data_IF_196782225881
#
_entry.id   IF_196782225881
#
_cell.length_a   1.000
_cell.length_b   1.000
_cell.length_c   1.000
_cell.angle_alpha   90.00
_cell.angle_beta   90.00
_cell.angle_gamma   90.00
#
_symmetry.space_group_name_H-M   'P 1'
#
loop_
_entity.id
_entity.type
_entity.pdbx_description
1 polymer ?
#
# COMPACT_ATOMS: atom_id res chain seq x y z
N UNK A 1 -19.81 -15.26 16.11
CA UNK A 1 -19.95 -14.45 14.84
C UNK A 1 -18.39 -13.73 14.90
N UNK A 2 -17.59 -13.64 13.34
CA UNK A 2 -16.50 -12.82 13.82
C UNK A 2 -17.07 -11.28 13.33
N UNK A 3 -16.26 -10.41 14.61
CA UNK A 3 -16.61 -9.40 14.50
C UNK A 3 -15.78 -8.39 13.90
N UNK A 4 -16.47 -7.39 12.86
CA UNK A 4 -15.65 -7.00 11.85
C UNK A 4 -15.22 -5.13 12.41
N UNK A 5 -13.88 -4.43 11.95
CA UNK A 5 -13.57 -3.62 12.32
C UNK A 5 -13.45 -2.60 10.68
N UNK A 6 -13.39 -0.93 11.22
CA UNK A 6 -12.86 0.27 10.16
C UNK A 6 -12.12 0.28 10.93
N UNK A 7 -10.66 1.00 11.23
CA UNK A 7 -9.73 1.30 12.02
C UNK A 7 -10.24 1.06 13.68
N UNK A 8 -10.60 1.56 14.88
CA UNK A 8 -11.06 1.66 16.03
C UNK A 8 -12.49 1.30 15.94
N UNK A 9 -13.25 1.24 14.92
CA UNK A 9 -14.56 1.14 14.54
C UNK A 9 -15.28 -0.33 14.46
N UNK A 10 -16.20 -0.78 15.39
CA UNK A 10 -16.35 -2.11 15.19
C UNK A 10 -18.06 -2.38 14.73
N UNK A 11 -18.17 -2.93 13.98
CA UNK A 11 -19.22 -3.69 13.62
C UNK A 11 -19.86 -5.17 13.67
N UNK A 12 -21.22 -5.27 13.69
CA UNK A 12 -21.82 -5.95 14.48
C UNK A 12 -22.17 -7.37 13.12
N UNK A 13 -21.75 -6.90 11.66
CA UNK A 13 -21.42 -7.60 10.61
C UNK A 13 -20.88 -6.99 9.29
N UNK A 14 -20.36 -7.81 8.71
CA UNK A 14 -20.03 -7.07 7.29
C UNK A 14 -20.63 -5.99 6.52
N UNK A 15 -21.72 -6.54 6.92
CA UNK A 15 -23.36 -5.51 5.76
C UNK A 15 -22.76 -4.42 6.81
N UNK A 16 -23.02 -4.61 7.64
CA UNK A 16 -23.13 -3.19 8.54
C UNK A 16 -22.02 -2.18 8.59
N UNK A 17 -20.74 -3.11 8.55
CA UNK A 17 -19.49 -2.03 8.05
C UNK A 17 -19.49 -1.74 6.68
N UNK A 18 -19.71 -2.03 5.42
CA UNK A 18 -20.27 -1.92 4.39
C UNK A 18 -21.14 -1.20 4.28
N UNK A 19 -22.26 -1.00 4.76
CA UNK A 19 -23.08 -0.09 5.07
C UNK A 19 -23.05 1.48 5.26
N UNK A 20 -21.91 1.62 6.52
CA UNK A 20 -21.25 2.53 7.02
C UNK A 20 -20.26 3.28 5.83
N UNK A 21 -19.83 2.71 5.13
CA UNK A 21 -19.09 3.39 4.00
C UNK A 21 -20.06 4.06 2.90
N UNK A 22 -20.80 3.32 2.61
CA UNK A 22 -21.80 3.61 1.81
C UNK A 22 -22.73 4.82 2.21
N UNK A 23 -23.07 4.72 3.61
CA UNK A 23 -23.88 6.22 4.09
C UNK A 23 -22.90 6.84 3.62
N UNK A 24 -21.62 6.94 4.45
CA UNK A 24 -20.79 8.32 4.00
C UNK A 24 -20.71 8.71 2.45
N UNK A 25 -20.78 7.59 0.90
CA UNK A 25 -20.41 7.85 -0.11
C UNK A 25 -21.96 8.55 -0.78
N UNK A 26 -23.20 8.60 0.08
CA UNK A 26 -24.24 8.66 -0.22
C UNK A 26 -24.47 9.85 0.16
N UNK A 27 -24.21 10.50 1.15
CA UNK A 27 -23.97 11.68 1.93
C UNK A 27 -23.09 13.00 0.99
N UNK A 28 -22.55 12.50 0.30
CA UNK A 28 -22.09 13.93 -0.48
C UNK A 28 -22.32 13.66 -2.08
N UNK A 29 -22.46 14.54 -2.67
CA UNK A 29 -22.70 14.52 -4.37
C UNK A 29 -21.29 13.66 -4.82
N UNK A 30 -21.50 14.11 -6.05
CA UNK A 30 -20.14 13.87 -7.06
C UNK A 30 -18.91 14.86 -6.84
N UNK A 31 -17.49 14.94 -6.94
CA UNK A 31 -16.72 16.02 -6.90
C UNK A 31 -16.92 16.65 -5.43
N UNK A 32 -17.51 16.29 -4.38
CA UNK A 32 -17.90 16.66 -3.19
C UNK A 32 -16.96 16.58 -2.39
N UNK A 33 -15.85 17.49 -1.94
CA UNK A 33 -15.04 16.99 -0.35
C UNK A 33 -15.66 16.81 0.63
N UNK A 34 -15.61 15.27 1.46
CA UNK A 34 -15.91 15.44 2.84
C UNK A 34 -15.64 16.17 3.91
N UNK A 35 -16.34 16.59 4.30
CA UNK A 35 -16.25 17.99 5.20
C UNK A 35 -16.42 17.81 6.75
N UNK A 36 -17.21 16.37 6.38
CA UNK A 36 -17.17 16.04 8.30
C UNK A 36 -15.99 14.89 9.05
N UNK A 37 -15.58 15.60 9.90
CA UNK A 37 -14.51 14.94 10.99
C UNK A 37 -14.77 13.66 11.27
N UNK A 38 -15.87 12.87 11.42
CA UNK A 38 -16.13 11.60 11.63
C UNK A 38 -15.92 10.75 10.02
N UNK A 39 -16.50 11.53 8.99
CA UNK A 39 -16.25 10.85 7.68
C UNK A 39 -14.98 10.59 7.27
N UNK A 40 -14.55 11.81 7.08
CA UNK A 40 -12.90 12.07 7.07
C UNK A 40 -12.19 11.22 7.55
N UNK A 41 -12.14 10.38 9.26
CA UNK A 41 -11.43 9.57 9.61
C UNK A 41 -12.08 8.07 10.09
N UNK A 42 -12.52 8.22 9.23
CA UNK A 42 -13.01 6.62 8.89
C UNK A 42 -12.89 6.28 7.80
N UNK A 43 -12.94 7.64 6.73
CA UNK A 43 -12.26 7.10 5.17
C UNK A 43 -10.70 6.89 5.51
N UNK A 44 -10.25 7.60 6.16
CA UNK A 44 -8.51 7.18 6.55
C UNK A 44 -8.00 6.12 7.01
N UNK A 45 -9.16 5.57 7.74
CA UNK A 45 -8.82 4.22 8.81
C UNK A 45 -9.30 3.02 7.37
N UNK A 46 -10.60 3.45 6.77
CA UNK A 46 -10.67 2.48 5.38
C UNK A 46 -9.13 2.49 4.57
N UNK A 47 -9.21 3.58 4.05
CA UNK A 47 -7.64 3.62 3.04
C UNK A 47 -6.60 2.65 3.40
N UNK A 48 -6.19 3.17 4.87
CA UNK A 48 -5.17 2.22 5.26
C UNK A 48 -5.51 0.48 5.38
N UNK A 49 -6.38 0.25 5.11
CA UNK A 49 -7.14 -1.18 4.91
C UNK A 49 -6.88 -1.73 3.72
N UNK A 50 -6.61 -0.65 3.05
CA UNK A 50 -6.20 -0.91 1.29
C UNK A 50 -5.13 -2.00 1.06
N UNK A 51 -5.46 -3.12 0.29
CA UNK A 51 -4.08 -3.84 -0.23
C UNK A 51 -2.72 -3.02 -0.23
N UNK A 52 -3.30 -2.19 -1.11
CA UNK A 52 -2.30 -1.13 -1.92
C UNK A 52 -1.64 0.29 -0.71
N UNK A 53 -2.19 -0.05 0.34
CA UNK A 53 -2.56 1.37 1.18
C UNK A 53 -0.72 2.76 1.17
N UNK A 54 0.13 1.89 1.36
CA UNK A 54 1.34 2.31 1.68
C UNK A 54 1.45 3.42 0.42
N UNK A 55 1.26 2.53 -0.97
CA UNK A 55 1.45 3.00 -2.22
C UNK A 55 0.27 4.61 -2.75
N UNK A 56 -1.14 4.19 -1.94
CA UNK A 56 -1.94 4.93 -2.04
C UNK A 56 -2.14 6.47 -0.79
N UNK A 57 -1.82 6.21 0.17
CA UNK A 57 -1.38 7.18 0.86
C UNK A 57 -0.52 8.11 0.84
N UNK A 58 0.84 7.77 -0.11
CA UNK A 58 2.10 8.60 -0.63
C UNK A 58 2.47 9.23 0.60
N UNK A 59 2.64 10.54 0.19
CA UNK A 59 3.49 11.67 0.74
C UNK A 59 2.41 12.35 2.15
N UNK A 60 0.62 11.50 1.98
CA UNK A 60 -0.18 11.93 2.93
C UNK A 60 -1.43 12.48 2.62
N UNK A 61 -2.71 11.99 2.98
CA UNK A 61 -4.27 12.18 2.16
C UNK A 61 -4.14 13.93 3.32
N UNK A 62 -4.78 14.08 1.98
CA UNK A 62 -5.13 16.02 2.97
C UNK A 62 -6.72 15.85 3.17
N UNK A 63 -7.00 15.40 2.15
CA UNK A 63 -8.39 15.28 2.08
C UNK A 63 -8.53 14.14 1.20
N UNK A 64 -10.45 13.95 1.23
CA UNK A 64 -11.24 12.99 0.55
C UNK A 64 -12.59 13.55 -0.30
N UNK A 65 -12.57 13.03 -1.44
CA UNK A 65 -13.91 13.71 -2.13
C UNK A 65 -14.99 12.45 -3.16
N UNK A 66 -15.83 12.77 -2.88
CA UNK A 66 -16.84 11.32 -3.32
C UNK A 66 -16.99 11.67 -5.27
N UNK A 67 -16.55 10.26 -4.94
CA UNK A 67 -16.50 10.46 -7.11
C UNK A 67 -17.19 9.83 -8.04
N UNK A 68 -17.51 9.56 -9.47
CA UNK A 68 -17.85 8.66 -10.12
C UNK A 68 -16.74 7.29 -10.25
N UNK A 69 -17.47 6.13 -10.12
CA UNK A 69 -16.09 5.44 -10.57
C UNK A 69 -16.48 5.08 -11.52
N UNK A 70 -15.40 4.60 -12.63
CA UNK A 70 -15.31 4.45 -13.91
C UNK A 70 -16.34 3.21 -14.37
N UNK A 71 -16.70 2.36 -13.61
CA UNK A 71 -17.64 1.03 -14.07
C UNK A 71 -18.99 1.42 -13.65
N UNK A 72 -19.40 2.66 -13.86
CA UNK A 72 -21.00 2.73 -13.66
C UNK A 72 -21.71 4.28 -12.73
N UNK A 73 -22.55 4.69 -12.52
CA UNK A 73 -23.17 5.50 -12.06
C UNK A 73 -22.76 5.29 -10.49
N UNK A 74 -21.92 4.47 -10.29
CA UNK A 74 -21.55 4.51 -8.66
C UNK A 74 -20.14 5.50 -7.64
N UNK A 75 -20.83 5.93 -6.42
CA UNK A 75 -20.03 6.39 -5.80
C UNK A 75 -18.79 5.95 -5.09
N UNK A 76 -17.80 6.51 -5.79
CA UNK A 76 -16.73 6.20 -4.67
C UNK A 76 -15.72 6.99 -4.09
N UNK A 77 -14.86 6.43 -2.94
CA UNK A 77 -13.90 7.96 -2.57
C UNK A 77 -12.76 7.75 -3.25
N UNK A 78 -12.02 9.20 -3.33
CA UNK A 78 -10.69 9.67 -3.77
C UNK A 78 -10.11 10.36 -2.79
N UNK A 79 -9.06 9.98 -2.57
CA UNK A 79 -7.88 10.68 -1.67
C UNK A 79 -7.33 12.06 -2.33
N UNK A 80 -7.27 13.69 -1.96
CA UNK A 80 -6.50 14.15 -2.60
C UNK A 80 -5.48 13.97 -1.46
N UNK A 81 -4.14 14.26 -2.19
CA UNK A 81 -2.79 13.51 -1.43
C UNK A 81 -2.47 15.74 -1.18
N UNK A 82 -1.52 15.57 -0.32
CA UNK A 82 -0.97 16.69 0.00
C UNK A 82 0.12 17.36 -0.77
N UNK A 83 0.18 16.50 -1.94
CA UNK A 83 1.12 17.42 -3.27
C UNK A 83 0.13 17.13 -4.46
N UNK A 84 -1.26 17.48 -3.82
CA UNK A 84 -2.05 17.93 -4.75
C UNK A 84 -2.66 16.62 -5.93
N UNK A 85 -1.82 14.74 -5.88
CA UNK A 85 -2.46 13.99 -6.61
C UNK A 85 -3.57 13.51 -6.26
N UNK A 86 -4.00 12.92 -7.01
CA UNK A 86 -5.79 12.27 -7.06
C UNK A 86 -5.82 11.07 -6.97
N UNK A 87 -6.30 10.03 -6.04
CA UNK A 87 -5.69 8.37 -5.95
C UNK A 87 -7.22 7.96 -5.60
N UNK A 88 -8.02 7.69 -6.72
CA UNK A 88 -9.31 6.87 -6.29
C UNK A 88 -9.21 5.44 -5.65
N UNK A 89 -9.89 4.87 -4.97
CA UNK A 89 -9.97 3.14 -4.43
C UNK A 89 -10.57 2.81 -4.18
N UNK A 90 -10.97 1.56 -4.31
CA UNK A 90 -12.26 0.52 -3.73
C UNK A 90 -12.38 0.71 -2.75
N UNK A 91 -13.38 1.11 -2.15
CA UNK A 91 -13.74 0.89 -0.15
C UNK A 91 -13.87 -0.84 0.10
N UNK A 92 -14.52 -1.82 -1.37
CA UNK A 92 -14.80 -3.13 -1.26
C UNK A 92 -13.19 -3.75 -0.73
N UNK A 93 -12.27 -3.45 -1.66
CA UNK A 93 -11.03 -3.93 -1.39
C UNK A 93 -10.45 -3.99 0.27
N UNK A 94 -10.75 -2.56 0.46
CA UNK A 94 -10.19 -2.47 2.19
C UNK A 94 -11.15 -2.96 2.69
N UNK A 95 -12.26 -3.27 2.48
CA UNK A 95 -13.37 -4.52 3.31
C UNK A 95 -12.85 -6.01 3.18
N UNK A 96 -12.39 -6.40 2.06
CA UNK A 96 -11.96 -7.90 1.97
C UNK A 96 -11.12 -8.33 2.93
N UNK A 97 -11.41 -9.50 3.40
CA UNK A 97 -10.08 -10.37 4.33
C UNK A 97 -8.88 -10.65 3.29
N UNK A 98 -7.99 -9.85 3.61
CA UNK A 98 -6.87 -10.58 2.75
C UNK A 98 -6.65 -11.64 2.69
N UNK A 99 -6.56 -12.36 1.60
CA UNK A 99 -6.25 -13.98 1.47
C UNK A 99 -4.64 -14.21 1.90
N UNK A 100 -4.31 -15.58 2.32
CA UNK A 100 -3.05 -15.42 2.66
C UNK A 100 -2.04 -15.29 1.82
N UNK A 101 -2.19 -15.27 0.41
CA UNK A 101 -1.05 -14.48 -0.30
C UNK A 101 -1.15 -13.25 -0.28
N UNK A 102 -1.93 -12.50 -0.44
CA UNK A 102 -1.64 -11.43 -0.20
C UNK A 102 -0.85 -11.17 1.85
N UNK A 103 -1.28 -11.65 2.56
CA UNK A 103 -0.56 -11.66 3.31
C UNK A 103 0.51 -11.68 3.77
N UNK A 104 0.91 -13.10 2.88
CA UNK A 104 2.44 -13.33 2.47
C UNK A 104 3.63 -12.65 1.73
N UNK A 105 2.46 -11.49 0.60
CA UNK A 105 3.52 -10.67 -0.25
C UNK A 105 3.33 -8.97 0.67
N UNK A 106 2.57 -8.61 1.85
CA UNK A 106 2.58 -7.73 2.62
C UNK A 106 3.62 -8.15 3.62
N UNK A 107 4.21 -9.52 4.43
CA UNK A 107 5.32 -9.58 5.28
C UNK A 107 6.60 -9.47 4.20
N UNK A 108 6.63 -10.63 3.13
CA UNK A 108 7.43 -10.32 1.89
C UNK A 108 8.11 -8.46 1.85
N UNK A 109 7.66 -7.56 1.99
CA UNK A 109 7.93 -6.00 1.84
C UNK A 109 7.92 -6.17 3.30
N UNK A 110 7.46 -6.01 4.28
CA UNK A 110 7.98 -5.78 5.86
C UNK A 110 9.45 -6.47 6.04
N UNK A 111 9.89 -7.61 5.54
CA UNK A 111 10.79 -8.46 5.95
C UNK A 111 12.02 -7.30 5.02
N UNK A 112 11.59 -7.38 4.12
CA UNK A 112 12.73 -6.33 3.21
C UNK A 112 12.39 -4.40 3.29
N UNK A 113 11.67 -4.57 4.06
CA UNK A 113 12.14 -2.84 4.45
C UNK A 113 13.27 -2.32 4.77
N UNK A 114 14.20 -2.80 5.51
CA UNK A 114 15.72 -2.61 6.35
C UNK A 114 16.59 -2.37 4.93
N UNK A 115 16.32 -3.79 3.56
CA UNK A 115 17.18 -3.37 2.63
C UNK A 115 16.42 -2.01 1.74
N UNK A 116 15.66 -1.65 1.94
CA UNK A 116 15.22 -0.70 0.91
C UNK A 116 15.65 0.76 1.99
N UNK A 117 15.28 0.88 3.30
CA UNK A 117 15.85 1.75 4.04
C UNK A 117 17.56 1.86 3.65
N UNK A 118 18.32 0.84 3.68
CA UNK A 118 19.69 0.95 3.78
C UNK A 118 19.98 1.36 2.07
N UNK A 119 19.21 1.37 1.56
CA UNK A 119 19.65 1.75 0.29
C UNK A 119 19.54 3.15 -0.05
N UNK A 120 18.56 3.93 0.36
CA UNK A 120 18.07 5.33 0.57
C UNK A 120 18.58 5.57 1.83
N UNK A 121 19.25 5.47 2.55
CA UNK A 121 20.06 5.90 3.47
C UNK A 121 21.86 6.25 2.83
N UNK A 122 22.17 4.88 2.36
CA UNK A 122 23.53 4.98 1.55
C UNK A 122 23.82 6.20 0.33
N UNK A 123 22.23 6.79 -0.57
CA UNK A 123 22.32 7.37 -1.74
C UNK A 123 22.12 8.77 -1.36
N UNK A 124 21.90 9.13 0.12
CA UNK A 124 21.43 10.26 0.85
C UNK A 124 22.56 11.01 1.31
N UNK A 125 23.29 9.91 2.24
CA UNK A 125 24.53 10.32 2.73
C UNK A 125 26.09 10.54 1.71
N UNK A 126 25.81 9.58 0.00
CA UNK A 126 26.41 10.18 -0.91
C UNK A 126 25.83 11.65 -1.43
N UNK A 127 25.31 12.24 -0.75
CA UNK A 127 24.67 13.21 -1.45
C UNK A 127 24.11 13.19 -3.00
N UNK A 128 23.45 11.82 -3.30
CA UNK A 128 23.39 11.14 -4.27
C UNK A 128 22.01 11.02 -4.90
N UNK A 129 20.72 11.99 -4.17
CA UNK A 129 19.58 11.97 -4.02
C UNK A 129 18.95 12.66 -5.73
N UNK A 130 19.04 11.67 -6.27
CA UNK A 130 18.85 11.89 -7.77
C UNK A 130 18.20 11.07 -8.75
N UNK A 131 16.85 11.70 -9.26
CA UNK A 131 16.08 10.39 -9.72
C UNK A 131 16.84 9.88 -10.88
N UNK A 132 17.25 8.73 -10.94
CA UNK A 132 17.57 7.60 -11.89
C UNK A 132 16.93 7.39 -12.93
N UNK A 133 15.24 8.10 -13.32
CA UNK A 133 14.63 7.94 -14.61
C UNK A 133 15.74 9.24 -15.23
N UNK A 134 15.36 10.58 -14.40
CA UNK A 134 15.64 12.27 -15.12
C UNK A 134 16.97 12.47 -14.96
N UNK A 135 17.85 11.41 -13.70
CA UNK A 135 18.69 12.74 -13.42
C UNK A 135 18.31 13.80 -12.43
N UNK A 136 17.77 14.50 -12.15
CA UNK A 136 17.05 15.58 -11.79
C UNK A 136 16.90 15.17 -10.36
N UNK A 137 17.34 16.49 -9.65
CA UNK A 137 17.79 16.21 -7.98
C UNK A 137 16.23 15.89 -7.09
N UNK A 138 15.96 15.11 -6.43
CA UNK A 138 14.99 14.82 -5.59
C UNK A 138 14.94 15.46 -4.45
N UNK A 139 14.02 16.11 -3.39
CA UNK A 139 13.77 15.75 -2.48
C UNK A 139 13.47 15.12 -1.49
N UNK A 140 14.00 15.07 -0.19
CA UNK A 140 14.29 13.69 0.76
C UNK A 140 12.34 13.53 0.98
N UNK A 141 11.73 14.39 0.53
CA UNK A 141 10.64 14.27 1.06
C UNK A 141 9.34 13.53 -0.17
N UNK A 142 9.64 13.91 -0.87
CA UNK A 142 9.21 12.98 -2.61
C UNK A 142 10.17 11.91 -2.88
N UNK A 143 11.16 11.47 -2.52
CA UNK A 143 12.08 10.57 -2.66
C UNK A 143 11.64 9.03 -2.39
N UNK A 144 10.90 8.31 -3.70
CA UNK A 144 10.73 7.20 -3.74
C UNK A 144 12.31 6.05 -4.07
N UNK A 145 12.14 5.07 -3.14
CA UNK A 145 12.66 3.74 -3.67
C UNK A 145 11.60 2.72 -4.39
N UNK A 146 12.38 2.84 -5.47
CA UNK A 146 11.59 1.85 -6.59
C UNK A 146 12.27 0.61 -7.20
N UNK A 147 11.72 -0.16 -8.08
CA UNK A 147 12.23 -1.13 -8.68
C UNK A 147 12.48 -0.43 -9.98
N UNK A 148 14.01 -0.10 -10.73
CA UNK A 148 13.57 1.06 -11.35
C UNK A 148 13.92 0.30 -12.89
N UNK A 149 14.72 -1.32 -12.72
CA UNK A 149 15.11 -1.50 -14.06
C UNK A 149 15.27 -2.90 -14.15
N UNK A 150 14.66 -3.64 -13.39
CA UNK A 150 14.69 -4.85 -13.02
C UNK A 150 13.51 -5.36 -13.19
N UNK A 151 13.30 -6.70 -12.57
CA UNK A 151 12.05 -7.53 -12.13
C UNK A 151 11.04 -6.47 -11.08
N UNK A 152 9.90 -6.75 -11.06
CA UNK A 152 9.16 -5.41 -10.02
C UNK A 152 8.86 -6.50 -8.97
N UNK A 153 7.97 -6.06 -7.50
CA UNK A 153 8.76 -6.65 -6.43
C UNK A 153 7.17 -8.01 -6.25
N UNK A 154 6.52 -7.93 -7.18
CA UNK A 154 5.69 -8.84 -7.46
C UNK A 154 6.17 -9.95 -8.06
N UNK A 155 6.81 -9.84 -9.05
CA UNK A 155 7.50 -10.82 -10.09
C UNK A 155 8.86 -11.64 -9.11
N UNK A 156 9.52 -10.75 -8.17
CA UNK A 156 11.00 -11.38 -7.79
C UNK A 156 10.19 -12.21 -6.49
N UNK A 157 8.43 -12.00 -5.83
CA UNK A 157 8.17 -12.29 -4.93
C UNK A 157 7.32 -13.47 -5.01
N UNK A 158 6.71 -13.69 -6.63
CA UNK A 158 6.31 -14.88 -7.19
C UNK A 158 7.44 -15.99 -7.49
N UNK A 159 8.76 -15.73 -7.80
CA UNK A 159 9.63 -16.61 -8.48
C UNK A 159 9.49 -17.27 -6.80
N UNK A 160 10.32 -16.44 -5.97
CA UNK A 160 10.70 -16.99 -4.55
C UNK A 160 9.66 -17.42 -4.20
N UNK A 161 8.58 -17.16 -3.94
CA UNK A 161 7.01 -18.43 -3.72
C UNK A 161 7.34 -19.69 -3.98
N UNK A 162 7.28 -19.37 -5.36
CA UNK A 162 7.14 -21.18 -5.94
C UNK A 162 8.85 -21.79 -5.52
N UNK A 163 9.69 -21.29 -5.87
CA UNK A 163 11.31 -22.09 -5.00
C UNK A 163 10.94 -22.17 -3.86
N UNK A 164 9.88 -21.54 -2.63
CA UNK A 164 9.16 -22.41 -1.26
C UNK A 164 8.69 -22.60 -1.15
N UNK A 165 8.39 -23.38 -2.19
CA UNK A 165 7.14 -24.87 -2.36
C UNK A 165 5.35 -24.13 -2.45
N UNK A 166 5.27 -22.97 -2.69
CA UNK A 166 4.30 -22.11 -2.89
C UNK A 166 3.48 -21.22 -1.62
N UNK A 167 2.88 -20.27 -1.66
CA UNK A 167 2.48 -19.42 -1.20
C UNK A 167 2.00 -19.91 0.30
N UNK A 168 1.30 -21.06 0.61
CA UNK A 168 1.20 -21.97 1.42
C UNK A 168 1.93 -22.64 2.57
N UNK A 169 3.08 -22.42 1.75
CA UNK A 169 5.06 -23.16 2.49
C UNK A 169 5.04 -21.97 3.31
N UNK A 170 4.54 -20.84 3.01
CA UNK A 170 4.77 -19.50 4.13
C UNK A 170 4.49 -19.27 5.17
N UNK A 171 4.22 -19.75 6.36
CA UNK A 171 4.03 -19.32 7.77
C UNK A 171 4.45 -17.77 8.09
N UNK A 172 3.09 -17.61 8.63
CA UNK A 172 3.64 -16.04 9.45
C UNK A 172 3.15 -16.02 10.28
N UNK A 173 3.68 -15.05 11.31
CA UNK A 173 3.56 -14.87 12.48
C UNK A 173 2.40 -14.32 12.58
N UNK A 174 1.76 -13.90 14.01
CA UNK A 174 0.48 -12.97 14.52
C UNK A 174 0.95 -11.55 14.06
N UNK A 175 -0.23 -11.05 13.56
CA UNK A 175 0.42 -9.65 12.83
C UNK A 175 0.17 -8.74 14.62
N UNK A 176 1.14 -7.44 14.06
CA UNK A 176 1.66 -6.78 15.65
C UNK A 176 0.50 -5.73 15.57
N UNK A 177 0.93 -5.12 16.34
CA UNK A 177 -0.58 -3.91 16.72
C UNK A 177 -0.67 -3.03 15.49
N UNK A 178 0.53 -3.22 14.45
CA UNK A 178 0.43 -2.01 13.44
C UNK A 178 0.23 -3.00 11.94
N UNK A 179 -0.18 -4.08 12.45
CA UNK A 179 -1.06 -5.17 11.06
C UNK A 179 0.23 -5.48 11.01
N UNK A 180 1.69 -5.33 11.21
CA UNK A 180 2.84 -6.27 10.45
C UNK A 180 3.09 -8.10 10.92
N UNK A 181 2.58 -8.47 9.67
CA UNK A 181 3.28 -9.82 10.14
C UNK A 181 4.75 -10.29 9.32
N UNK A 182 5.34 -11.19 9.61
CA UNK A 182 6.67 -11.37 9.29
C UNK A 182 6.51 -12.96 9.36
N UNK A 183 7.57 -13.65 8.63
CA UNK A 183 7.98 -15.24 8.54
C UNK A 183 8.04 -15.70 9.65
N UNK A 184 7.32 -16.50 10.11
CA UNK A 184 7.52 -17.73 11.31
C UNK A 184 8.80 -18.22 11.05
N UNK A 185 9.55 -18.73 9.84
CA UNK A 185 10.61 -19.53 9.56
C UNK A 185 11.52 -18.72 9.16
N UNK A 186 12.60 -18.38 10.53
CA UNK A 186 13.67 -17.16 9.81
C UNK A 186 14.75 -17.45 9.61
N UNK A 187 14.87 -18.66 8.81
CA UNK A 187 15.67 -19.15 7.89
C UNK A 187 14.95 -19.00 6.49
N UNK A 188 13.90 -19.29 6.37
CA UNK A 188 13.17 -18.70 5.09
C UNK A 188 12.99 -17.03 4.74
N UNK A 189 12.77 -16.37 5.88
CA UNK A 189 13.31 -14.95 5.82
C UNK A 189 14.37 -14.43 5.30
N UNK A 190 15.46 -15.23 5.97
CA UNK A 190 17.19 -14.91 5.42
C UNK A 190 17.06 -15.31 3.91
N UNK A 191 16.90 -16.39 3.44
CA UNK A 191 16.27 -16.57 1.94
C UNK A 191 15.49 -15.80 1.26
N UNK A 192 14.41 -15.60 1.39
CA UNK A 192 14.08 -14.71 0.89
C UNK A 192 14.82 -12.72 0.72
N UNK A 193 15.44 -12.35 2.10
CA UNK A 193 16.22 -11.36 1.94
C UNK A 193 17.63 -11.88 1.02
N UNK A 194 18.17 -12.79 1.16
CA UNK A 194 19.13 -13.12 -0.12
C UNK A 194 18.64 -12.94 -1.74
N UNK A 195 17.56 -13.98 -1.48
CA UNK A 195 16.66 -13.46 -2.91
C UNK A 195 16.51 -12.28 -3.59
N UNK A 196 15.69 -11.30 -2.57
CA UNK A 196 15.76 -10.24 -2.93
C UNK A 196 16.81 -9.33 -3.52
N UNK A 197 17.63 -9.10 -2.65
CA UNK A 197 19.42 -8.87 -3.10
C UNK A 197 19.77 -9.08 -4.35
N UNK A 198 19.51 -10.18 -4.24
CA UNK A 198 19.76 -10.63 -6.34
C UNK A 198 19.42 -10.42 -7.39
N UNK A 199 18.33 -10.20 -7.33
CA UNK A 199 17.26 -9.88 -7.84
C UNK A 199 16.59 -8.00 -8.09
N UNK A 200 16.43 -7.39 -7.03
CA UNK A 200 16.29 -6.55 -7.09
C UNK A 200 17.05 -5.61 -7.57
N UNK A 201 16.49 -4.52 -8.46
CA UNK A 201 17.46 -3.07 -9.17
C UNK A 201 16.77 -2.45 -8.67
N UNK A 202 16.83 -1.85 -7.06
CA UNK A 202 16.66 -0.86 -6.75
C UNK A 202 16.97 0.78 -7.31
N UNK A 203 16.45 1.61 -7.42
CA UNK A 203 16.09 3.32 -7.97
C UNK A 203 15.66 4.22 -7.36
N UNK A 204 15.82 5.25 -7.10
CA UNK A 204 15.33 6.90 -6.52
C UNK A 204 14.69 7.19 -7.25
N UNK A 205 13.04 7.54 -7.67
CA UNK A 205 11.87 8.27 -8.23
C UNK A 205 11.18 9.25 -7.44
N UNK A 206 10.82 9.97 -7.95
CA UNK A 206 10.14 11.32 -7.54
C UNK A 206 8.76 10.59 -7.13
N UNK A 207 7.98 11.15 -6.45
CA UNK A 207 6.37 10.41 -6.41
C UNK A 207 5.66 10.60 -7.89
N UNK A 208 5.72 11.56 -8.75
CA UNK A 208 5.39 11.35 -9.75
C UNK A 208 6.03 10.74 -11.01
N UNK A 209 6.92 10.30 -11.39
CA UNK A 209 7.67 9.24 -11.57
C UNK A 209 7.15 8.21 -11.63
N UNK A 210 7.37 7.64 -9.97
CA UNK A 210 6.84 6.54 -9.62
C UNK A 210 5.79 5.70 -9.72
N UNK A 211 4.64 6.56 -9.77
CA UNK A 211 3.41 6.77 -10.37
C UNK A 211 2.96 6.65 -11.74
N UNK A 212 3.87 7.00 -12.34
CA UNK A 212 3.99 7.00 -13.85
C UNK A 212 3.73 5.64 -14.26
N UNK A 213 4.77 4.73 -13.72
CA UNK A 213 5.08 3.43 -14.24
C UNK A 213 3.83 2.66 -14.45
N UNK A 214 3.45 1.45 -15.73
CA UNK A 214 2.59 0.84 -16.03
C UNK A 214 2.55 -0.01 -14.81
N UNK A 215 1.58 0.02 -14.04
CA UNK A 215 0.88 -1.24 -12.69
C UNK A 215 0.82 -2.05 -13.71
N UNK A 216 1.52 -3.61 -13.57
CA UNK A 216 1.32 -4.41 -14.19
C UNK A 216 0.61 -5.18 -13.08
#
# INVERSE_FOLDING_TARGET
MAEVWIGPRRYATKKARQGAVQDILARYAHGQVVDQEDDDLLLRDLLNMHPDATEKVGPGVDYFRVIATPRGNHKGPEAVLVNGDKVAFSYQKCLEVPTHRQRVLAAMRTEIQPQVNSYFESRNEANTLVSDETGQPLDTSDTHVSYFRGPRFHDIAVQFAGEAGGWDAVDLTSETARGLALFTDRKLAERWHAHHREHAVLGLLSSKENLRRPQA
#
